data_IF_524377676644
#
_entry.id   IF_524377676644
#
_cell.length_a   1.000
_cell.length_b   1.000
_cell.length_c   1.000
_cell.angle_alpha   90.00
_cell.angle_beta   90.00
_cell.angle_gamma   90.00
#
_symmetry.space_group_name_H-M   'P 1'
#
loop_
_entity.id
_entity.type
_entity.pdbx_description
1 polymer ?
#
# COMPACT_ATOMS: atom_id res chain seq x y z
N UNK A 1 6.07 1.71 5.68
CA UNK A 1 5.23 2.97 5.15
C UNK A 1 6.04 4.01 4.70
N UNK A 2 7.22 4.52 5.01
CA UNK A 2 8.61 5.52 5.02
C UNK A 2 8.81 5.63 3.50
N UNK A 3 8.55 4.47 2.53
CA UNK A 3 8.50 4.30 0.96
C UNK A 3 7.55 4.91 0.39
N UNK A 4 6.37 4.12 0.62
CA UNK A 4 5.11 4.17 0.15
C UNK A 4 4.74 5.77 0.53
N UNK A 5 4.75 6.32 1.36
CA UNK A 5 4.65 7.95 1.52
C UNK A 5 5.50 8.80 1.07
N UNK A 6 7.17 8.41 1.00
CA UNK A 6 7.86 9.23 -0.11
C UNK A 6 7.63 9.28 -1.16
N UNK A 7 7.44 7.85 -1.71
CA UNK A 7 6.78 7.88 -3.45
C UNK A 7 5.26 8.70 -3.52
N UNK A 8 4.58 8.73 -2.73
CA UNK A 8 3.18 9.55 -2.79
C UNK A 8 3.46 11.00 -2.69
N UNK A 9 4.37 11.30 -2.07
CA UNK A 9 4.85 13.24 -2.01
C UNK A 9 5.81 12.90 -3.65
N UNK A 10 6.48 12.00 -3.99
CA UNK A 10 6.89 12.26 -5.19
C UNK A 10 6.08 12.81 -5.87
N UNK A 11 5.01 11.55 -6.10
CA UNK A 11 3.61 11.70 -7.48
C UNK A 11 3.36 13.14 -7.38
N UNK A 12 2.48 13.47 -6.08
CA UNK A 12 2.25 14.72 -5.57
C UNK A 12 2.86 16.19 -5.82
N UNK A 13 4.13 15.77 -5.99
CA UNK A 13 5.43 17.18 -6.40
C UNK A 13 5.15 17.17 -7.98
N UNK A 14 5.37 15.71 -8.37
CA UNK A 14 4.86 15.98 -9.90
C UNK A 14 3.95 16.70 -10.41
N UNK A 15 2.77 16.12 -9.88
CA UNK A 15 1.75 16.38 -10.49
C UNK A 15 1.45 18.52 -10.00
N UNK A 16 2.16 18.43 -9.27
CA UNK A 16 2.07 20.29 -8.90
C UNK A 16 3.21 20.71 -9.67
N UNK A 17 4.21 20.34 -10.51
CA UNK A 17 4.90 20.58 -11.19
C UNK A 17 4.36 20.65 -12.44
N UNK A 18 3.62 19.89 -13.00
CA UNK A 18 2.84 19.62 -14.36
C UNK A 18 1.72 20.92 -13.99
N UNK A 19 0.88 21.08 -12.92
CA UNK A 19 0.04 22.30 -13.17
C UNK A 19 0.26 23.34 -13.35
N UNK A 20 1.65 23.73 -12.29
CA UNK A 20 2.64 24.80 -12.68
C UNK A 20 2.82 25.47 -14.12
N UNK A 21 3.69 24.39 -14.75
CA UNK A 21 3.85 24.22 -15.92
C UNK A 21 2.84 24.16 -16.92
N UNK A 22 1.20 24.12 -16.79
CA UNK A 22 0.28 23.80 -17.42
C UNK A 22 0.01 22.90 -17.98
N UNK A 23 0.97 21.94 -17.98
CA UNK A 23 0.97 20.62 -19.07
C UNK A 23 -0.07 19.40 -18.27
N UNK A 24 -0.99 19.38 -18.59
CA UNK A 24 -2.39 18.66 -18.44
C UNK A 24 -1.56 17.03 -18.48
N UNK A 25 -0.59 16.55 -19.44
CA UNK A 25 -0.16 14.92 -19.36
C UNK A 25 0.72 14.87 -18.32
N UNK A 26 1.36 16.12 -17.72
CA UNK A 26 2.33 15.59 -16.57
C UNK A 26 1.39 15.82 -15.39
N UNK A 27 0.12 16.33 -15.10
CA UNK A 27 -1.08 15.86 -14.10
C UNK A 27 -1.44 14.87 -14.29
N UNK A 28 -1.96 13.90 -15.60
CA UNK A 28 -3.04 13.61 -15.74
C UNK A 28 -2.29 12.03 -14.83
N UNK A 29 -0.81 11.89 -15.20
CA UNK A 29 0.08 10.62 -15.50
C UNK A 29 0.10 10.11 -14.09
N UNK A 30 0.59 10.82 -12.68
CA UNK A 30 0.01 10.39 -11.26
C UNK A 30 -1.59 10.02 -11.12
N UNK A 31 -2.17 11.13 -11.58
CA UNK A 31 -3.55 10.61 -11.15
C UNK A 31 -4.48 8.84 -11.46
N UNK A 32 -4.01 9.40 -12.97
CA UNK A 32 -4.40 7.71 -13.49
C UNK A 32 -4.14 6.52 -13.20
N UNK A 33 -2.58 6.62 -13.06
CA UNK A 33 -1.46 5.17 -13.22
C UNK A 33 -1.08 4.71 -12.06
N UNK A 34 -0.90 6.21 -10.90
CA UNK A 34 0.05 5.49 -9.53
C UNK A 34 -0.77 5.77 -8.05
N UNK A 35 -1.71 7.14 -7.93
CA UNK A 35 -2.13 7.57 -6.91
C UNK A 35 -3.03 6.82 -6.22
N UNK A 36 -4.21 6.18 -7.25
CA UNK A 36 -5.05 5.30 -6.55
C UNK A 36 -4.27 4.07 -6.68
N UNK A 37 -3.51 3.56 -6.70
CA UNK A 37 -3.00 2.20 -6.49
C UNK A 37 -1.90 2.64 -5.56
N UNK A 38 -0.96 3.88 -5.41
CA UNK A 38 -0.60 3.58 -4.18
C UNK A 38 -1.40 3.97 -2.52
N UNK A 39 -2.61 4.26 -2.88
CA UNK A 39 -3.45 4.51 -2.04
C UNK A 39 -4.06 2.93 -1.23
N UNK A 40 -4.63 2.03 -2.14
CA UNK A 40 -4.99 0.45 -1.90
C UNK A 40 -3.78 0.03 -1.60
N UNK A 41 -2.26 -0.13 -1.85
CA UNK A 41 -1.15 -0.31 -1.33
C UNK A 41 -0.94 -0.26 0.16
N UNK A 42 -0.98 0.90 0.93
CA UNK A 42 -1.07 1.68 1.79
C UNK A 42 -2.18 1.00 2.69
N UNK A 43 -3.41 0.92 2.35
CA UNK A 43 -4.82 0.36 3.07
C UNK A 43 -4.55 -0.88 3.14
N UNK A 44 -4.10 -1.89 2.40
CA UNK A 44 -3.51 -3.46 2.48
C UNK A 44 -2.31 -3.50 3.39
N UNK A 45 -1.54 -2.65 3.54
CA UNK A 45 -0.47 -2.55 4.43
C UNK A 45 -0.72 -2.38 5.70
N UNK A 46 -1.57 -1.62 6.49
CA UNK A 46 -2.11 -1.09 7.29
C UNK A 46 -3.28 -2.43 7.84
N UNK A 47 -3.85 -2.97 6.79
CA UNK A 47 -4.72 -4.05 7.08
C UNK A 47 -3.81 -5.42 7.55
N UNK A 48 -2.91 -5.72 6.69
CA UNK A 48 -2.19 -6.74 7.51
C UNK A 48 -1.36 -6.13 8.72
N UNK A 49 -0.67 -5.03 8.78
CA UNK A 49 0.04 -4.74 10.30
C UNK A 49 -1.40 -5.04 11.66
N UNK A 50 -2.40 -4.21 10.86
CA UNK A 50 -3.43 -4.66 12.04
C UNK A 50 -4.09 -6.38 12.20
N UNK A 51 -3.96 -6.73 11.22
CA UNK A 51 -3.98 -8.60 11.79
C UNK A 51 -2.78 -9.09 12.24
N UNK A 52 -1.29 -8.92 11.69
CA UNK A 52 -0.46 -9.13 12.49
C UNK A 52 -0.60 -8.58 14.06
N UNK A 53 -0.40 -7.48 14.59
CA UNK A 53 -0.73 -6.63 15.71
C UNK A 53 -1.94 -7.89 16.87
N UNK A 54 -3.51 -7.95 16.08
CA UNK A 54 -4.12 -8.99 16.72
C UNK A 54 -3.98 -10.56 17.04
N UNK A 55 -2.84 -11.01 16.12
CA UNK A 55 -2.22 -12.15 16.10
C UNK A 55 -1.00 -12.17 16.87
N UNK A 56 -0.67 -11.24 17.33
CA UNK A 56 0.83 -11.19 18.19
C UNK A 56 0.46 -11.21 19.33
N UNK A 57 -0.96 -10.76 20.06
CA UNK A 57 -1.20 -10.63 21.34
C UNK A 57 -1.33 -12.08 21.95
N UNK A 58 -1.03 -11.31 23.16
CA UNK A 58 0.23 -12.64 24.24
C UNK A 58 -0.30 -14.04 24.38
N UNK A 59 -0.87 -14.93 23.35
CA UNK A 59 -1.14 -16.12 23.30
C UNK A 59 -0.46 -16.27 21.79
N UNK A 60 0.41 -15.81 21.58
CA UNK A 60 0.89 -15.92 19.93
C UNK A 60 2.36 -16.93 19.38
N UNK A 61 1.70 -18.16 19.96
CA UNK A 61 2.31 -19.39 19.41
C UNK A 61 1.76 -20.00 18.21
N UNK A 62 0.61 -20.06 18.06
CA UNK A 62 -0.38 -20.64 17.17
C UNK A 62 -0.87 -19.47 16.09
N UNK A 63 -0.98 -18.20 16.13
CA UNK A 63 -1.70 -17.53 15.70
C UNK A 63 -0.74 -17.09 14.35
N UNK A 64 0.66 -17.05 15.05
CA UNK A 64 1.20 -16.19 13.41
C UNK A 64 1.43 -17.87 12.45
N UNK A 65 1.55 -19.02 12.99
CA UNK A 65 1.56 -20.23 12.25
C UNK A 65 0.56 -20.69 11.02
N UNK A 66 -1.18 -20.01 12.16
CA UNK A 66 -2.10 -19.99 11.19
C UNK A 66 -2.36 -18.93 10.79
N UNK A 67 -1.70 -17.70 11.03
CA UNK A 67 -1.61 -16.69 9.90
C UNK A 67 -1.01 -17.10 8.32
N UNK A 68 0.26 -17.73 8.94
CA UNK A 68 1.41 -17.60 7.41
C UNK A 68 0.74 -18.81 6.67
N UNK A 69 0.47 -19.76 6.89
CA UNK A 69 -0.41 -20.89 6.74
C UNK A 69 -2.00 -20.55 5.56
N UNK A 70 -2.78 -19.77 6.08
CA UNK A 70 -4.21 -19.35 5.35
C UNK A 70 -3.73 -18.33 4.71
N UNK A 71 -2.40 -17.28 4.39
CA UNK A 71 -1.91 -16.90 3.59
C UNK A 71 -1.52 -17.42 2.44
N UNK A 72 -0.56 -18.54 2.37
CA UNK A 72 0.13 -19.27 1.79
C UNK A 72 -1.03 -19.90 0.47
N UNK A 73 -2.60 -20.53 1.39
CA UNK A 73 -3.12 -21.00 0.56
C UNK A 73 -4.29 -20.04 -0.11
N UNK A 74 -4.63 -18.99 0.52
CA UNK A 74 -4.87 -18.23 -0.64
C UNK A 74 -4.39 -17.58 -1.83
N UNK A 75 -3.11 -18.07 -1.86
CA UNK A 75 -2.41 -17.53 -3.01
C UNK A 75 -1.77 -18.67 -3.45
N UNK A 76 -1.86 -19.99 -3.53
CA UNK A 76 -2.07 -20.89 -4.18
C UNK A 76 -3.19 -21.73 -4.89
N UNK A 77 -4.30 -21.15 -4.31
CA UNK A 77 -6.07 -21.56 -4.76
C UNK A 77 -6.57 -20.69 -5.87
N UNK A 78 -5.88 -20.07 -6.54
CA UNK A 78 -6.07 -19.60 -8.16
C UNK A 78 -5.79 -20.03 -9.27
#
# INVERSE_FOLDING_TARGET
MILEEKLNQALLDLHALGSALADPHLCDFPENDFLDEEVKLIKKMVNHLTHLHRVASPQAGLGEYLFYKAHLQTQLGA
#
